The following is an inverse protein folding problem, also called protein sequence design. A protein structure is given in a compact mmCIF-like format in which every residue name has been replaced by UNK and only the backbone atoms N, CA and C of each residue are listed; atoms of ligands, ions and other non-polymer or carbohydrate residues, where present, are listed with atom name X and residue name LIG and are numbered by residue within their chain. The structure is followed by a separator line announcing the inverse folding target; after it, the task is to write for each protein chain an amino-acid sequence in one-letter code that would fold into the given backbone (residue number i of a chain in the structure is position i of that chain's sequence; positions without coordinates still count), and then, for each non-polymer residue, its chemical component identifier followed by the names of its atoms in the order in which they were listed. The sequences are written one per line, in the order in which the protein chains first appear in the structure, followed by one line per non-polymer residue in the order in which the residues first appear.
data_IF_289309047870
#
_entry.id   IF_289309047870
#
_cell.length_a   1.000
_cell.length_b   1.000
_cell.length_c   1.000
_cell.angle_alpha   90.00
_cell.angle_beta   90.00
_cell.angle_gamma   90.00
#
_symmetry.space_group_name_H-M   'P 1'
#
loop_
_entity.id
_entity.type
_entity.pdbx_description
1 polymer ?
#
# COMPACT_ATOMS: atom_id res chain seq x y z
N UNK A 1 33.28 8.94 -49.86
CA UNK A 1 32.41 10.62 -49.34
C UNK A 1 31.43 10.64 -49.81
N UNK A 2 30.36 10.74 -48.83
CA UNK A 2 29.63 10.89 -47.78
C UNK A 2 28.79 10.15 -46.90
N UNK A 3 29.32 9.87 -45.76
CA UNK A 3 28.42 9.32 -44.81
C UNK A 3 27.77 10.36 -44.41
N UNK A 4 26.63 9.65 -44.55
CA UNK A 4 25.32 11.01 -43.93
C UNK A 4 25.23 10.67 -42.55
N UNK A 5 25.91 11.18 -41.77
CA UNK A 5 25.78 10.50 -39.95
C UNK A 5 24.20 11.14 -39.39
N UNK A 6 23.06 10.27 -39.41
CA UNK A 6 21.73 10.33 -39.19
C UNK A 6 22.29 9.92 -37.63
N UNK A 7 21.83 11.65 -37.23
CA UNK A 7 21.96 11.74 -35.94
C UNK A 7 20.81 11.21 -35.45
N UNK A 8 21.13 10.55 -34.37
CA UNK A 8 20.70 9.51 -33.31
C UNK A 8 19.73 10.76 -31.86
N UNK A 9 18.62 10.88 -32.49
CA UNK A 9 17.78 11.80 -31.52
C UNK A 9 17.62 10.72 -29.94
N UNK A 10 18.34 10.53 -29.23
CA UNK A 10 18.23 9.74 -28.12
C UNK A 10 16.84 9.99 -27.47
N UNK A 11 16.02 8.81 -28.50
CA UNK A 11 14.64 8.42 -27.70
C UNK A 11 15.06 7.67 -26.62
N UNK A 12 14.04 8.12 -25.37
CA UNK A 12 13.66 7.34 -24.42
C UNK A 12 13.86 5.48 -24.81
N UNK A 13 14.54 4.93 -23.92
CA UNK A 13 13.75 3.47 -23.98
C UNK A 13 13.16 3.16 -23.79
N UNK A 14 12.30 2.31 -24.79
CA UNK A 14 10.81 1.94 -24.49
C UNK A 14 10.59 0.80 -22.80
N UNK A 15 11.45 0.36 -22.39
CA UNK A 15 11.59 -0.02 -21.13
C UNK A 15 11.60 1.15 -20.15
N UNK A 16 11.83 1.90 -20.16
CA UNK A 16 11.81 3.11 -19.35
C UNK A 16 10.15 3.48 -19.49
N UNK A 17 9.94 3.80 -20.37
CA UNK A 17 8.49 4.19 -20.56
C UNK A 17 7.29 3.54 -20.27
N UNK A 18 7.68 1.62 -20.68
CA UNK A 18 7.45 0.45 -19.82
C UNK A 18 6.77 0.47 -18.15
N UNK A 19 8.22 0.91 -17.73
CA UNK A 19 8.40 0.83 -16.66
C UNK A 19 7.24 2.04 -15.82
N UNK A 20 7.57 3.43 -16.29
CA UNK A 20 6.74 4.69 -16.25
C UNK A 20 5.64 4.60 -16.30
N UNK A 21 4.79 3.43 -17.41
CA UNK A 21 3.25 3.18 -17.08
C UNK A 21 3.00 1.97 -15.93
N UNK A 22 3.75 1.36 -15.59
CA UNK A 22 3.07 0.15 -14.48
C UNK A 22 3.47 0.64 -13.19
N UNK A 23 4.11 1.76 -13.04
CA UNK A 23 4.31 2.68 -11.87
C UNK A 23 3.14 3.50 -11.73
N UNK A 24 2.94 4.28 -12.59
CA UNK A 24 1.66 5.57 -13.08
C UNK A 24 0.03 4.34 -12.69
N UNK A 25 0.01 3.08 -12.84
CA UNK A 25 -1.14 2.13 -13.09
C UNK A 25 -0.91 1.18 -12.37
N UNK A 26 -1.86 0.88 -11.45
CA UNK A 26 -1.55 -0.51 -10.32
C UNK A 26 -2.58 -1.65 -11.25
N UNK A 27 -3.47 -1.39 -11.56
CA UNK A 27 -4.76 -2.27 -12.09
C UNK A 27 -3.68 -3.05 -13.54
N UNK A 28 -2.90 -1.95 -14.40
CA UNK A 28 -2.04 -2.52 -14.99
C UNK A 28 -0.71 -3.03 -14.86
N UNK A 29 -0.20 -2.75 -13.69
CA UNK A 29 0.64 -3.40 -12.79
C UNK A 29 0.46 -4.94 -12.47
N UNK A 30 -0.88 -4.88 -11.87
CA UNK A 30 -1.39 -6.51 -12.01
C UNK A 30 -2.01 -7.07 -12.99
N UNK A 31 -2.29 -7.25 -13.90
CA UNK A 31 -2.54 -7.50 -15.40
C UNK A 31 -1.44 -8.14 -15.71
N UNK A 32 -0.33 -7.03 -15.81
CA UNK A 32 1.09 -7.73 -16.22
C UNK A 32 1.64 -9.06 -15.33
N UNK A 33 1.24 -9.03 -14.25
CA UNK A 33 1.41 -9.71 -13.19
C UNK A 33 0.88 -11.41 -13.83
N UNK A 34 -0.81 -11.28 -13.89
CA UNK A 34 -1.47 -12.38 -13.91
C UNK A 34 -0.85 -13.26 -15.47
N UNK A 35 -0.80 -12.37 -16.28
CA UNK A 35 -0.14 -12.63 -17.49
C UNK A 35 1.48 -13.17 -17.57
N UNK A 36 2.42 -12.57 -17.02
CA UNK A 36 3.87 -13.15 -16.72
C UNK A 36 3.13 -14.53 -16.54
N UNK A 37 2.33 -14.70 -15.44
CA UNK A 37 2.31 -16.22 -14.50
C UNK A 37 1.44 -16.93 -15.72
N UNK A 38 0.55 -16.50 -16.42
CA UNK A 38 0.27 -17.29 -17.92
C UNK A 38 1.48 -17.91 -18.42
N UNK A 39 2.30 -17.31 -18.64
CA UNK A 39 3.39 -17.68 -19.79
C UNK A 39 4.19 -18.06 -19.31
N UNK A 40 4.55 -18.61 -18.29
CA UNK A 40 5.57 -19.62 -17.16
C UNK A 40 5.86 -20.27 -18.09
N UNK A 41 4.90 -21.14 -18.78
CA UNK A 41 5.15 -22.62 -19.20
C UNK A 41 5.24 -22.47 -20.99
N UNK A 42 4.45 -21.26 -21.69
CA UNK A 42 4.62 -21.42 -22.92
C UNK A 42 5.60 -20.00 -23.40
N UNK A 43 6.17 -19.50 -22.62
CA UNK A 43 7.16 -17.98 -22.96
C UNK A 43 7.68 -17.68 -22.50
N UNK A 44 8.66 -18.19 -21.70
CA UNK A 44 9.66 -18.13 -20.47
C UNK A 44 10.45 -16.82 -20.28
N UNK A 45 10.93 -16.71 -21.53
CA UNK A 45 11.75 -15.66 -21.75
C UNK A 45 10.75 -14.42 -21.33
N UNK A 46 9.76 -14.78 -22.17
CA UNK A 46 8.44 -13.47 -22.25
C UNK A 46 8.30 -12.97 -20.62
N UNK A 47 7.85 -14.18 -20.01
CA UNK A 47 7.45 -14.21 -18.55
C UNK A 47 8.72 -13.53 -18.03
N UNK A 48 9.98 -13.86 -17.94
CA UNK A 48 10.97 -13.46 -17.35
C UNK A 48 11.12 -11.53 -17.49
N UNK A 49 10.83 -11.35 -18.11
CA UNK A 49 10.46 -9.95 -18.95
C UNK A 49 10.16 -9.27 -18.05
N UNK A 50 8.62 -9.71 -18.10
CA UNK A 50 7.83 -8.76 -17.66
C UNK A 50 7.99 -9.15 -16.10
N UNK A 51 8.31 -9.78 -15.64
CA UNK A 51 9.01 -10.17 -14.11
C UNK A 51 9.82 -9.23 -13.47
N UNK A 52 11.05 -8.73 -14.70
CA UNK A 52 11.79 -8.00 -14.46
C UNK A 52 11.56 -6.88 -14.78
N UNK A 53 10.59 -6.40 -15.72
CA UNK A 53 9.99 -5.02 -15.48
C UNK A 53 9.07 -4.48 -14.14
N UNK A 54 8.35 -5.39 -13.85
CA UNK A 54 7.41 -5.47 -12.60
C UNK A 54 8.66 -5.37 -11.03
N UNK A 55 9.47 -5.53 -10.89
CA UNK A 55 11.14 -5.94 -9.80
C UNK A 55 11.41 -4.46 -10.13
N UNK A 56 11.76 -3.73 -11.30
CA UNK A 56 12.18 -2.94 -11.49
C UNK A 56 11.51 -1.88 -10.94
N UNK A 57 10.12 -1.66 -11.70
CA UNK A 57 9.05 -0.98 -10.96
C UNK A 57 8.78 -0.83 -9.54
N UNK A 58 8.35 -1.73 -8.97
CA UNK A 58 8.78 -2.30 -7.31
C UNK A 58 9.61 -1.40 -6.41
N UNK A 59 11.23 -1.48 -7.00
CA UNK A 59 12.20 -0.45 -6.93
C UNK A 59 12.54 0.87 -6.52
N UNK A 60 11.40 1.30 -7.22
CA UNK A 60 11.27 2.63 -6.90
C UNK A 60 10.83 3.17 -5.58
N UNK A 61 11.92 4.13 -4.88
CA UNK A 61 11.53 4.04 -3.16
C UNK A 61 10.39 4.36 -3.09
N UNK A 62 9.41 4.90 -3.48
CA UNK A 62 8.14 5.35 -3.12
C UNK A 62 6.72 4.91 -3.11
N UNK A 63 6.97 3.05 -3.31
CA UNK A 63 5.96 2.38 -2.65
C UNK A 63 6.37 1.46 -1.40
N UNK A 64 7.40 2.44 -0.87
CA UNK A 64 7.23 1.97 0.55
C UNK A 64 5.70 1.89 0.74
N UNK A 65 4.82 0.30 1.68
CA UNK A 65 3.46 0.51 2.08
C UNK A 65 3.66 1.61 3.20
N UNK A 66 3.34 2.48 3.68
CA UNK A 66 3.34 3.77 4.58
C UNK A 66 2.29 2.67 5.27
N UNK A 67 3.00 2.49 6.37
CA UNK A 67 2.31 2.03 8.06
C UNK A 67 2.35 3.05 8.28
N UNK A 68 1.31 3.43 9.31
CA UNK A 68 0.83 4.81 9.76
C UNK A 68 0.14 3.61 10.97
N UNK A 69 1.00 4.57 12.30
CA UNK A 69 1.01 3.98 13.59
C UNK A 69 -0.57 4.03 13.98
N UNK A 70 -1.19 2.59 14.44
CA UNK A 70 -1.86 2.28 15.41
C UNK A 70 -3.12 2.71 16.50
N UNK A 71 -3.97 4.12 16.44
CA UNK A 71 -4.36 4.48 17.60
C UNK A 71 -6.12 3.81 17.88
N UNK A 72 -6.23 3.39 18.80
CA UNK A 72 -7.49 2.97 19.13
C UNK A 72 -8.47 4.27 18.80
N UNK A 73 -8.27 5.05 19.53
CA UNK A 73 -8.89 6.10 19.66
C UNK A 73 -9.25 7.14 18.20
N UNK A 74 -8.65 6.53 16.99
CA UNK A 74 -8.92 7.09 15.92
C UNK A 74 -10.81 6.54 15.36
N UNK A 75 -10.75 5.23 15.93
CA UNK A 75 -11.59 4.44 15.66
C UNK A 75 -12.92 4.54 16.44
N UNK A 76 -13.33 4.79 17.52
CA UNK A 76 -13.99 5.33 18.61
C UNK A 76 -14.69 6.26 18.35
N UNK A 77 -15.65 6.70 16.81
CA UNK A 77 -16.30 7.72 16.44
C UNK A 77 -17.25 8.24 16.99
N UNK A 78 -18.20 7.02 17.69
CA UNK A 78 -19.64 6.89 17.69
C UNK A 78 -19.86 6.85 18.81
N UNK A 79 -20.91 6.64 19.96
CA UNK A 79 -21.27 6.08 20.80
C UNK A 79 -20.92 4.65 20.76
N UNK A 80 -21.50 4.11 19.93
CA UNK A 80 -21.92 3.06 19.52
C UNK A 80 -20.65 2.17 19.41
N UNK A 81 -19.94 2.90 18.71
CA UNK A 81 -18.09 2.43 18.93
C UNK A 81 -17.57 2.41 20.01
N UNK A 82 -17.70 2.72 20.88
CA UNK A 82 -17.26 3.00 22.36
C UNK A 82 -17.73 2.53 23.59
N UNK A 83 -19.05 1.69 22.97
CA UNK A 83 -19.91 0.70 23.83
C UNK A 83 -19.24 -0.56 23.71
N UNK A 84 -19.26 -0.90 22.17
CA UNK A 84 -18.92 -1.89 21.38
C UNK A 84 -17.67 -2.42 22.26
N UNK A 85 -16.52 -1.64 22.15
CA UNK A 85 -14.94 -1.23 22.75
C UNK A 85 -14.76 -1.49 24.34
N UNK A 86 -15.84 -1.21 24.88
CA UNK A 86 -15.73 -0.82 26.46
C UNK A 86 -16.30 -2.24 27.08
N UNK A 87 -17.47 -3.08 26.10
CA UNK A 87 -17.81 -4.04 26.27
C UNK A 87 -16.75 -5.35 25.76
N UNK A 88 -16.35 -5.43 24.55
CA UNK A 88 -15.09 -6.48 24.38
C UNK A 88 -13.91 -5.95 25.70
N UNK A 89 -13.46 -4.80 25.95
CA UNK A 89 -12.42 -4.61 27.26
C UNK A 89 -13.15 -5.22 28.41
N UNK A 90 -14.26 -5.15 28.82
CA UNK A 90 -14.68 -5.99 30.12
C UNK A 90 -14.76 -7.43 29.55
N UNK A 91 -14.66 -7.88 28.87
CA UNK A 91 -15.21 -9.30 28.74
C UNK A 91 -13.60 -9.89 28.42
N UNK A 92 -12.37 -8.86 27.81
CA UNK A 92 -11.55 -9.52 27.72
C UNK A 92 -9.97 -9.17 28.94
N UNK A 93 -10.99 -8.62 30.03
CA UNK A 93 -9.89 -8.33 30.94
C UNK A 93 -9.65 -9.66 31.72
N UNK A 94 -8.30 -9.64 32.29
CA UNK A 94 -7.62 -10.84 32.78
C UNK A 94 -8.62 -10.61 34.14
N UNK A 95 -8.79 -9.69 34.93
CA UNK A 95 -9.51 -9.28 36.07
C UNK A 95 -8.64 -8.40 37.04
N UNK A 96 -7.78 -8.34 36.27
CA UNK A 96 -6.89 -6.89 36.92
C UNK A 96 -7.50 -5.58 36.89
N UNK A 97 -8.33 -5.19 36.23
CA UNK A 97 -8.56 -4.15 35.53
C UNK A 97 -7.89 -3.26 34.59
N UNK A 98 -6.89 -4.18 34.26
CA UNK A 98 -5.96 -3.40 33.07
C UNK A 98 -6.51 -2.96 32.32
N UNK A 99 -7.36 -3.94 31.37
CA UNK A 99 -7.26 -3.52 30.18
C UNK A 99 -8.91 -2.02 30.16
N UNK A 100 -9.73 -2.76 31.02
CA UNK A 100 -10.67 -1.40 31.51
C UNK A 100 -9.65 -0.06 31.76
N UNK A 101 -8.87 -0.18 32.18
CA UNK A 101 -8.49 1.41 32.40
C UNK A 101 -7.12 1.98 31.64
N UNK A 102 -7.16 1.24 30.43
CA UNK A 102 -6.09 0.85 28.98
C UNK A 102 -7.58 2.16 28.04
N UNK A 103 -8.85 1.38 28.21
CA UNK A 103 -9.92 1.31 27.36
C UNK A 103 -10.62 2.50 27.81
N UNK A 104 -10.34 3.47 29.48
CA UNK A 104 -11.08 4.18 29.55
C UNK A 104 -10.01 5.63 29.34
N UNK A 105 -8.54 5.21 28.82
CA UNK A 105 -7.82 6.30 28.59
C UNK A 105 -7.81 5.98 27.03
N UNK A 106 -8.37 5.64 26.25
CA UNK A 106 -8.41 5.16 25.43
C UNK A 106 -9.75 6.18 24.47
N UNK A 107 -10.65 5.82 24.98
CA UNK A 107 -11.89 6.59 25.04
C UNK A 107 -11.80 8.44 25.40
N UNK A 108 -11.24 8.59 26.76
CA UNK A 108 -11.04 10.31 26.68
C UNK A 108 -10.11 11.25 25.56
N UNK A 109 -9.04 9.75 24.80
CA UNK A 109 -8.45 10.79 23.51
C UNK A 109 -9.72 10.38 22.32
N UNK A 110 -10.27 9.77 22.63
CA UNK A 110 -11.03 9.74 21.27
C UNK A 110 -12.47 10.56 21.76
N UNK A 111 -12.91 10.66 22.65
CA UNK A 111 -14.20 11.71 23.09
C UNK A 111 -13.46 12.82 22.90
N UNK A 112 -12.00 13.45 23.02
CA UNK A 112 -11.04 14.48 23.07
C UNK A 112 -10.98 15.36 21.64
N UNK A 113 -10.86 14.13 20.47
CA UNK A 113 -11.06 14.36 19.21
C UNK A 113 -12.05 14.65 18.59
N UNK A 114 -13.06 14.10 18.98
CA UNK A 114 -14.60 14.36 18.25
C UNK A 114 -14.88 15.77 19.02
N UNK A 115 -14.80 16.24 20.36
CA UNK A 115 -14.82 17.67 20.31
C UNK A 115 -14.31 18.70 19.90
N UNK A 116 -12.78 18.21 19.11
CA UNK A 116 -11.86 19.16 18.54
C UNK A 116 -11.72 19.32 17.21
N UNK A 117 -12.92 18.04 16.75
CA UNK A 117 -12.91 18.26 15.49
C UNK A 117 -14.34 18.90 14.82
N UNK A 118 -15.36 19.79 15.94
CA UNK A 118 -16.63 20.62 15.47
C UNK A 118 -16.42 21.73 15.82
#
# INVERSE_FOLDING_TARGET
MTEKSHSLHSTRPVEQTIIEHIIANPEFAHALSLEAEALESDEPEVAARLNQWLEKAQYLPDRKTTFTDFDTADYLCTQEDIDAYLEACLEEDPGDGSLIKRAQDDIARATHRINTKQ
#
